data_IF_057490157307
#
_entry.id   IF_057490157307
#
_cell.length_a   1.000
_cell.length_b   1.000
_cell.length_c   1.000
_cell.angle_alpha   90.00
_cell.angle_beta   90.00
_cell.angle_gamma   90.00
#
_symmetry.space_group_name_H-M   'P 1'
#
loop_
_entity.id
_entity.type
_entity.pdbx_description
1 polymer ?
#
# COMPACT_ATOMS: atom_id res chain seq x y z
N UNK A 1 9.77 -9.11 -10.39
CA UNK A 1 8.44 -9.47 -10.14
C UNK A 1 8.42 -7.95 -10.83
N UNK A 2 6.82 -7.13 -11.33
CA UNK A 2 7.06 -5.65 -11.98
C UNK A 2 5.65 -5.02 -10.48
N UNK A 3 5.69 -4.16 -10.87
CA UNK A 3 4.65 -3.58 -9.58
C UNK A 3 3.06 -3.86 -10.08
N UNK A 4 3.11 -3.62 -11.14
CA UNK A 4 1.63 -3.96 -11.88
C UNK A 4 0.81 -5.71 -11.23
N UNK A 5 1.89 -6.71 -11.57
CA UNK A 5 1.63 -7.82 -10.99
C UNK A 5 0.56 -7.72 -9.16
N UNK A 6 1.85 -6.87 -8.53
CA UNK A 6 1.18 -6.72 -7.13
C UNK A 6 0.06 -6.06 -7.02
N UNK A 7 -0.16 -5.25 -7.84
CA UNK A 7 -1.57 -4.15 -8.18
C UNK A 7 -2.20 -5.22 -8.80
N UNK A 8 -2.25 -6.07 -9.25
CA UNK A 8 -2.99 -7.09 -9.70
C UNK A 8 -3.67 -8.28 -8.85
N UNK A 9 -2.83 -8.45 -7.92
CA UNK A 9 -3.03 -9.00 -6.81
C UNK A 9 -3.93 -8.47 -5.86
N UNK A 10 -3.36 -7.23 -5.44
CA UNK A 10 -4.16 -6.51 -4.39
C UNK A 10 -5.15 -6.32 -4.95
N UNK A 11 -6.16 -6.25 -5.70
CA UNK A 11 -6.84 -5.44 -6.48
C UNK A 11 -7.40 -6.78 -6.64
N UNK A 12 -7.41 -7.76 -6.80
CA UNK A 12 -7.98 -9.15 -6.80
C UNK A 12 -8.33 -9.92 -5.25
N UNK A 13 -7.82 -9.25 -4.46
CA UNK A 13 -7.94 -9.29 -2.57
C UNK A 13 -6.65 -10.57 -2.56
N UNK A 14 -6.46 -11.49 -3.77
CA UNK A 14 -5.11 -12.47 -3.71
C UNK A 14 -4.27 -12.37 -2.27
N UNK A 15 -3.65 -11.13 -2.63
CA UNK A 15 -2.90 -10.81 -1.27
C UNK A 15 -3.38 -10.86 0.04
N UNK A 16 -4.64 -11.04 0.65
CA UNK A 16 -5.29 -11.05 1.92
C UNK A 16 -5.94 -9.33 2.12
N UNK A 17 -6.29 -9.66 3.25
CA UNK A 17 -6.45 -8.65 3.94
C UNK A 17 -5.94 -7.98 4.73
N UNK A 18 -4.77 -8.78 5.66
CA UNK A 18 -3.82 -8.87 6.51
C UNK A 18 -2.73 -9.10 6.10
N UNK A 19 -1.82 -7.86 6.64
CA UNK A 19 -0.15 -7.88 6.52
C UNK A 19 0.53 -7.70 8.42
N UNK A 20 1.78 -7.99 8.08
CA UNK A 20 2.72 -7.80 9.31
C UNK A 20 3.77 -6.90 8.78
N UNK A 21 4.11 -5.43 9.45
CA UNK A 21 4.97 -4.74 9.57
C UNK A 21 5.84 -5.55 9.80
N UNK A 22 7.86 -4.62 9.42
CA UNK A 22 8.71 -4.88 9.96
C UNK A 22 9.30 -5.00 11.46
N UNK A 23 8.06 -4.19 11.82
CA UNK A 23 8.41 -3.84 13.72
C UNK A 23 7.22 -4.95 14.15
N UNK A 24 6.37 -5.98 13.53
CA UNK A 24 5.44 -6.77 14.07
C UNK A 24 4.18 -6.76 14.44
N UNK A 25 3.82 -5.31 13.79
CA UNK A 25 2.52 -4.81 14.05
C UNK A 25 1.49 -5.43 12.94
N UNK A 26 0.25 -5.48 13.37
CA UNK A 26 -1.02 -6.12 12.08
C UNK A 26 -1.46 -4.62 11.26
N UNK A 27 -1.19 -4.92 10.50
CA UNK A 27 -1.69 -4.24 9.20
C UNK A 27 -3.10 -4.88 9.12
N UNK A 28 -4.12 -3.85 8.69
CA UNK A 28 -5.33 -5.32 8.02
C UNK A 28 -5.96 -3.60 7.49
N UNK A 29 -6.47 -3.74 6.38
CA UNK A 29 -7.31 -3.68 5.22
C UNK A 29 -8.19 -3.38 5.03
N UNK A 30 -9.12 -2.70 5.78
CA UNK A 30 -10.51 -2.46 5.64
C UNK A 30 -11.32 -2.19 4.29
N UNK A 31 -10.90 -1.15 3.83
CA UNK A 31 -10.96 -0.85 2.34
C UNK A 31 -9.63 -0.30 1.45
N UNK A 32 -9.77 -1.40 0.19
CA UNK A 32 -8.69 -1.80 -0.41
C UNK A 32 -8.13 -0.65 -1.35
N UNK A 33 -9.62 0.24 -1.17
CA UNK A 33 -9.27 1.47 -2.37
C UNK A 33 -9.32 0.90 -3.88
N UNK A 34 -9.25 2.25 -4.60
CA UNK A 34 -9.59 1.70 -5.83
C UNK A 34 -8.31 2.07 -6.66
N UNK A 35 -7.89 1.46 -8.26
CA UNK A 35 -6.59 1.29 -8.36
C UNK A 35 -6.64 2.05 -9.27
N UNK A 36 -5.39 3.00 -9.01
CA UNK A 36 -4.93 4.54 -9.77
C UNK A 36 -4.46 3.89 -11.00
N UNK A 37 -4.58 4.39 -12.18
CA UNK A 37 -4.26 4.28 -13.89
C UNK A 37 -3.79 5.54 -14.26
N UNK A 38 -3.48 6.47 -13.17
CA UNK A 38 -2.59 7.99 -13.76
C UNK A 38 -1.69 8.04 -12.71
N UNK A 39 -1.10 9.14 -12.67
CA UNK A 39 -0.11 9.38 -12.26
C UNK A 39 -0.17 9.60 -10.41
N UNK A 40 0.84 9.04 -9.32
CA UNK A 40 0.55 8.85 -8.11
C UNK A 40 0.31 7.78 -7.65
N UNK A 41 -0.07 8.08 -6.53
CA UNK A 41 -0.63 6.28 -5.64
C UNK A 41 -1.13 5.15 -6.35
N UNK A 42 -0.66 3.89 -6.07
CA UNK A 42 -1.22 3.24 -6.90
C UNK A 42 -3.04 2.50 -6.63
N UNK A 43 -3.45 3.10 -5.24
CA UNK A 43 -4.63 2.52 -4.75
C UNK A 43 -5.18 4.12 -4.39
N UNK A 44 -6.14 4.62 -4.48
CA UNK A 44 -6.99 5.92 -4.06
C UNK A 44 -8.01 5.50 -3.17
N UNK A 45 -8.22 6.35 -1.74
CA UNK A 45 -9.34 6.32 -0.99
C UNK A 45 -9.01 4.62 -0.08
N UNK A 46 -8.23 3.97 -0.14
CA UNK A 46 -8.18 3.21 0.53
C UNK A 46 -8.41 3.28 2.51
N UNK A 47 -8.83 2.66 3.24
CA UNK A 47 -9.05 2.39 4.65
C UNK A 47 -8.01 0.90 5.10
N UNK A 48 -6.99 1.53 6.38
CA UNK A 48 -6.53 0.10 7.18
C UNK A 48 -6.42 0.79 8.58
N UNK A 49 -6.24 -0.61 9.23
CA UNK A 49 -6.08 -0.27 10.76
C UNK A 49 -4.65 -0.69 11.12
N UNK A 50 -3.93 -0.05 11.58
CA UNK A 50 -2.42 -0.23 12.17
C UNK A 50 -2.69 -0.07 13.27
N UNK A 51 -2.17 -0.98 14.35
CA UNK A 51 -1.76 -0.84 15.84
C UNK A 51 -2.89 -0.35 15.83
N UNK A 52 -4.11 -0.71 16.31
CA UNK A 52 -5.81 -0.17 16.95
C UNK A 52 -6.23 1.10 16.01
N UNK A 53 -5.18 1.82 15.39
CA UNK A 53 -5.74 2.84 14.64
C UNK A 53 -6.00 2.97 13.40
N UNK A 54 -7.15 3.50 13.04
CA UNK A 54 -7.71 3.93 11.86
C UNK A 54 -6.98 4.64 11.01
N UNK A 55 -6.61 4.30 9.89
CA UNK A 55 -5.99 5.18 8.70
C UNK A 55 -6.66 5.49 7.62
N UNK A 56 -6.70 6.66 7.30
CA UNK A 56 -7.64 6.89 5.75
C UNK A 56 -6.81 7.63 4.72
N UNK A 57 -6.29 7.12 3.47
CA UNK A 57 -5.01 7.68 2.51
C UNK A 57 -4.86 6.52 0.95
N UNK A 58 -3.85 6.76 0.57
CA UNK A 58 -3.66 6.18 -0.57
C UNK A 58 -2.92 4.84 -0.65
N UNK A 59 -2.27 3.90 -1.17
CA UNK A 59 -1.85 3.36 -1.14
C UNK A 59 -0.71 2.81 -1.86
N UNK A 60 0.79 3.06 -2.11
CA UNK A 60 1.58 2.77 -3.14
C UNK A 60 2.48 1.66 -2.49
N UNK A 61 2.70 0.79 -3.99
CA UNK A 61 3.21 -0.47 -3.88
C UNK A 61 4.96 -0.12 -4.23
N UNK A 62 5.95 -0.56 -4.03
CA UNK A 62 7.59 -0.77 -4.49
C UNK A 62 7.91 -2.31 -4.23
N UNK A 63 8.49 -3.09 -5.52
CA UNK A 63 9.17 -4.28 -5.21
C UNK A 63 10.05 -4.03 -4.85
N UNK A 64 11.05 -3.04 -4.17
CA UNK A 64 11.81 -2.96 -3.36
C UNK A 64 11.71 -1.59 -2.81
N UNK A 65 12.11 -1.79 -1.37
CA UNK A 65 11.88 -1.17 -0.21
C UNK A 65 12.88 0.22 -0.65
N UNK A 66 13.98 0.25 -1.28
CA UNK A 66 15.27 0.99 -1.74
C UNK A 66 14.64 2.16 -2.48
N UNK A 67 12.94 1.68 -3.91
CA UNK A 67 12.47 2.60 -4.11
C UNK A 67 12.12 3.86 -3.39
N UNK A 68 11.75 3.66 -2.20
CA UNK A 68 11.53 4.39 -1.25
C UNK A 68 11.97 6.06 -1.57
N UNK A 69 14.09 5.86 -1.72
CA UNK A 69 14.63 6.52 -1.60
C UNK A 69 14.62 7.31 -3.16
N UNK A 70 14.67 6.09 -4.12
CA UNK A 70 14.47 6.37 -5.93
C UNK A 70 13.09 7.78 -6.19
N UNK A 71 12.19 7.72 -5.36
CA UNK A 71 11.01 8.61 -5.58
C UNK A 71 11.19 9.62 -4.90
N UNK A 72 12.19 9.72 -3.74
CA UNK A 72 12.06 10.50 -3.17
C UNK A 72 11.13 11.26 -2.00
N UNK A 73 10.81 9.79 -1.35
CA UNK A 73 9.51 9.87 -0.64
C UNK A 73 10.00 10.45 0.91
N UNK A 74 11.79 10.39 1.08
CA UNK A 74 11.86 10.91 2.42
C UNK A 74 12.13 12.07 2.62
N UNK A 75 11.25 12.89 1.60
CA UNK A 75 11.55 14.53 1.64
C UNK A 75 9.67 14.55 2.00
N UNK A 76 8.97 13.84 1.77
CA UNK A 76 7.19 14.15 1.79
C UNK A 76 7.40 14.33 3.13
N UNK A 77 6.49 15.55 2.79
CA UNK A 77 6.09 16.04 4.37
C UNK A 77 5.24 15.03 5.29
#
# INVERSE_FOLDING_TARGET
MKEAFLHYLFDQRKLGDEFQTTKGETLKVERFGELNKDAGPDFQNAKVTLDNKVWAGHIEFHVKSSDWMKHKHQFDP
#
